data_IF_878466002758
#
_entry.id   IF_878466002758
#
_cell.length_a   1.000
_cell.length_b   1.000
_cell.length_c   1.000
_cell.angle_alpha   90.00
_cell.angle_beta   90.00
_cell.angle_gamma   90.00
#
_symmetry.space_group_name_H-M   'P 1'
#
loop_
_entity.id
_entity.type
_entity.pdbx_description
1 polymer ?
#
# COMPACT_ATOMS: atom_id res chain seq x y z
N UNK A 1 23.60 33.41 1.21
CA UNK A 1 22.74 32.66 0.49
C UNK A 1 23.46 31.48 -0.08
N UNK A 2 25.13 30.98 -0.30
CA UNK A 2 25.69 29.89 -0.37
C UNK A 2 25.53 29.36 0.95
N UNK A 3 25.37 29.59 2.39
CA UNK A 3 25.63 29.30 3.73
C UNK A 3 24.03 28.27 3.85
N UNK A 4 23.06 29.29 3.47
CA UNK A 4 22.08 28.53 3.29
C UNK A 4 21.70 27.36 3.08
N UNK A 5 21.70 27.47 1.29
CA UNK A 5 21.96 26.35 0.50
C UNK A 5 22.96 24.84 1.30
N UNK A 6 23.66 25.45 1.25
CA UNK A 6 24.86 24.05 2.37
C UNK A 6 23.96 23.60 3.29
N UNK A 7 23.32 24.24 4.22
CA UNK A 7 22.28 24.17 5.72
C UNK A 7 21.62 22.77 4.92
N UNK A 8 20.38 24.00 4.13
CA UNK A 8 19.29 22.99 3.48
C UNK A 8 19.60 22.03 2.82
N UNK A 9 20.59 21.88 2.21
CA UNK A 9 21.09 20.33 0.98
C UNK A 9 21.43 19.38 1.99
N UNK A 10 22.04 19.73 2.97
CA UNK A 10 22.68 18.82 4.33
C UNK A 10 21.24 18.25 4.86
N UNK A 11 20.73 19.06 5.83
CA UNK A 11 19.64 18.38 5.98
C UNK A 11 18.17 17.72 5.48
N UNK A 12 18.57 17.82 4.06
CA UNK A 12 17.66 17.00 2.71
C UNK A 12 18.66 15.93 2.61
N UNK A 13 19.75 16.03 2.98
CA UNK A 13 20.67 14.56 2.49
C UNK A 13 20.73 13.80 3.70
N UNK A 14 20.23 14.01 5.09
CA UNK A 14 20.25 13.15 5.85
C UNK A 14 18.86 12.87 6.23
N UNK A 15 17.79 13.50 5.80
CA UNK A 15 16.88 13.32 5.59
C UNK A 15 16.25 11.47 4.78
N UNK A 16 17.16 12.08 3.42
CA UNK A 16 17.05 10.53 2.37
C UNK A 16 17.50 9.50 3.05
N UNK A 17 18.56 9.91 3.63
CA UNK A 17 19.65 8.67 4.63
C UNK A 17 19.05 7.98 5.70
N UNK A 18 18.00 8.48 6.51
CA UNK A 18 17.37 8.03 7.17
C UNK A 18 16.26 7.17 6.26
N UNK A 19 15.66 7.62 5.81
CA UNK A 19 14.86 7.20 4.89
C UNK A 19 14.92 5.94 3.93
N UNK A 20 15.89 5.80 3.64
CA UNK A 20 16.77 4.70 2.34
C UNK A 20 17.05 3.41 3.99
N UNK A 21 17.98 3.95 5.54
CA UNK A 21 17.91 2.79 5.93
C UNK A 21 16.43 2.32 6.59
N UNK A 22 15.72 2.95 6.62
CA UNK A 22 14.61 2.47 7.16
C UNK A 22 13.83 0.95 6.37
N UNK A 23 13.97 1.58 4.94
CA UNK A 23 13.78 0.95 4.10
C UNK A 23 14.39 -0.49 3.66
N UNK A 24 16.21 -0.86 4.19
CA UNK A 24 17.13 -1.76 4.26
C UNK A 24 16.21 -2.42 5.48
N UNK A 25 16.00 -1.80 6.39
CA UNK A 25 15.61 -2.80 7.89
C UNK A 25 14.14 -2.81 7.73
N UNK A 26 13.34 -2.36 6.81
CA UNK A 26 11.91 -3.41 6.50
C UNK A 26 12.44 -4.33 6.07
N UNK A 27 11.40 -5.69 6.74
CA UNK A 27 11.61 -7.23 6.52
C UNK A 27 10.89 -7.58 5.09
N UNK A 28 10.97 -6.42 4.31
CA UNK A 28 10.42 -6.69 2.81
C UNK A 28 11.34 -6.11 1.77
N UNK A 29 12.19 -4.80 2.52
CA UNK A 29 13.03 -3.88 1.19
C UNK A 29 11.38 -2.57 0.33
N UNK A 30 10.46 -3.05 0.52
CA UNK A 30 9.22 -2.78 -0.27
C UNK A 30 8.57 -1.90 0.85
N UNK A 31 8.06 -0.79 -0.06
CA UNK A 31 6.90 -0.14 0.78
C UNK A 31 6.03 -0.96 0.92
N UNK A 32 4.81 -0.29 1.60
CA UNK A 32 3.81 -1.22 2.21
C UNK A 32 3.24 -1.38 0.61
N UNK A 33 2.76 -2.63 0.34
CA UNK A 33 1.75 -2.80 -0.86
C UNK A 33 0.61 -1.69 -0.31
N UNK A 34 0.01 -0.99 -1.47
CA UNK A 34 -1.17 -0.44 -1.25
C UNK A 34 -2.47 -1.05 -2.13
N UNK A 35 -1.62 -2.32 -2.44
CA UNK A 35 -2.96 -2.95 -3.05
C UNK A 35 -3.54 -3.91 -1.54
N UNK A 36 -5.20 -3.96 -1.59
CA UNK A 36 -5.75 -4.67 -0.42
C UNK A 36 -5.25 -5.77 -0.33
N UNK A 37 -6.23 -6.74 -1.42
CA UNK A 37 -5.09 -8.02 -1.11
C UNK A 37 -3.81 -8.50 -0.66
N UNK A 38 -2.83 -7.55 -0.67
CA UNK A 38 -1.42 -8.22 -0.49
C UNK A 38 -1.64 -8.29 0.71
N UNK A 39 -2.33 -7.12 2.06
CA UNK A 39 -2.12 -6.86 3.02
C UNK A 39 -2.86 -7.98 4.17
N UNK A 40 -1.93 -8.77 5.06
CA UNK A 40 -2.49 -9.55 5.45
C UNK A 40 -3.55 -9.93 6.73
N UNK A 41 -3.35 -8.29 7.47
CA UNK A 41 -4.49 -8.07 8.34
C UNK A 41 -5.78 -8.31 7.85
N UNK A 42 -5.64 -6.83 6.54
CA UNK A 42 -7.00 -6.81 5.85
C UNK A 42 -7.99 -8.13 5.23
N UNK A 43 -6.97 -9.11 5.37
CA UNK A 43 -7.46 -10.61 4.58
C UNK A 43 -7.90 -11.39 6.09
N UNK A 44 -7.60 -11.00 6.98
CA UNK A 44 -8.21 -11.22 8.12
C UNK A 44 -9.21 -10.70 8.78
N UNK A 45 -9.63 -9.54 8.58
CA UNK A 45 -11.11 -8.63 8.40
C UNK A 45 -11.79 -9.34 7.62
N UNK A 46 -11.71 -10.11 6.56
CA UNK A 46 -12.72 -10.63 5.34
C UNK A 46 -12.60 -9.28 4.43
N UNK A 47 -11.85 -8.69 4.27
CA UNK A 47 -11.78 -7.17 3.55
C UNK A 47 -11.57 -7.52 2.11
N UNK A 48 -11.76 -7.78 1.16
CA UNK A 48 -11.40 -7.37 0.01
C UNK A 48 -11.32 -6.51 -1.02
N UNK A 49 -11.00 -6.31 -2.49
CA UNK A 49 -10.89 -5.48 -3.27
C UNK A 49 -12.69 -5.03 -4.01
N UNK A 50 -13.04 -4.44 -3.85
CA UNK A 50 -13.80 -4.40 -4.23
C UNK A 50 -14.28 -4.63 -5.55
N UNK A 51 -14.25 -5.20 -6.43
CA UNK A 51 -14.69 -6.06 -7.44
C UNK A 51 -14.86 -7.54 -6.86
N UNK A 52 -14.02 -8.06 -6.21
CA UNK A 52 -13.69 -9.34 -5.59
C UNK A 52 -14.70 -9.74 -4.66
N UNK A 53 -15.35 -8.55 -3.77
CA UNK A 53 -16.34 -7.94 -2.62
C UNK A 53 -17.75 -8.19 -3.27
N UNK A 54 -17.82 -7.12 -4.32
CA UNK A 54 -18.85 -7.42 -5.23
C UNK A 54 -19.33 -8.50 -6.09
N UNK A 55 -18.01 -9.34 -6.73
CA UNK A 55 -18.83 -10.78 -6.98
C UNK A 55 -19.07 -11.55 -6.23
N UNK A 56 -18.68 -11.11 -4.71
CA UNK A 56 -18.88 -12.16 -3.56
C UNK A 56 -20.56 -12.09 -3.34
N UNK A 57 -20.94 -11.15 -3.44
CA UNK A 57 -22.31 -10.60 -3.04
C UNK A 57 -23.22 -11.07 -4.05
N UNK A 58 -23.08 -10.70 -5.06
CA UNK A 58 -23.77 -11.36 -6.46
C UNK A 58 -23.71 -13.00 -6.69
N UNK A 59 -22.76 -13.64 -5.93
CA UNK A 59 -22.68 -14.80 -6.10
C UNK A 59 -23.92 -15.63 -4.87
N UNK A 60 -24.05 -14.84 -3.74
CA UNK A 60 -24.58 -14.95 -2.74
C UNK A 60 -26.50 -14.90 -3.09
N UNK A 61 -26.57 -13.65 -4.05
CA UNK A 61 -27.87 -13.33 -4.17
C UNK A 61 -28.73 -14.24 -4.41
N UNK A 62 -29.67 -14.58 -4.18
CA UNK A 62 -30.84 -15.69 -4.73
C UNK A 62 -31.77 -15.59 -6.53
N UNK A 63 -31.78 -14.14 -6.27
CA UNK A 63 -32.25 -13.36 -7.52
C UNK A 63 -30.90 -13.06 -8.82
N UNK A 64 -29.75 -14.14 -9.18
CA UNK A 64 -28.42 -13.70 -9.17
C UNK A 64 -29.18 -13.34 -10.91
N UNK A 65 -29.20 -12.65 -11.91
CA UNK A 65 -28.44 -12.89 -12.87
C UNK A 65 -27.63 -13.74 -13.77
N UNK A 66 -27.82 -14.21 -14.48
CA UNK A 66 -26.91 -14.65 -15.51
C UNK A 66 -26.02 -13.46 -16.19
N UNK A 67 -24.83 -13.23 -15.37
CA UNK A 67 -23.86 -12.39 -15.98
C UNK A 67 -22.99 -12.51 -17.04
N UNK A 68 -22.62 -11.95 -17.93
CA UNK A 68 -21.46 -12.25 -19.01
C UNK A 68 -20.69 -11.64 -18.56
N UNK A 69 -19.95 -13.01 -18.38
CA UNK A 69 -18.31 -12.24 -17.34
C UNK A 69 -17.15 -13.00 -18.84
#
# INVERSE_FOLDING_TARGET
>A
MLKVALLTVGIVAISITLLCVKLIVQPNGKFASSHISDNKEMRKRGIHCVQSMDKMMRKENPNKVKERI
#
